data_IF_873793048397
#
_entry.id   IF_873793048397
#
_cell.length_a   1.000
_cell.length_b   1.000
_cell.length_c   1.000
_cell.angle_alpha   90.00
_cell.angle_beta   90.00
_cell.angle_gamma   90.00
#
_symmetry.space_group_name_H-M   'P 1'
#
loop_
_entity.id
_entity.type
_entity.pdbx_description
1 polymer ?
#
# COMPACT_ATOMS: atom_id res chain seq x y z
N UNK A 1 -2.13 7.05 24.09
CA UNK A 1 -2.27 7.06 25.47
C UNK A 1 -3.38 7.47 26.37
N UNK A 2 -3.79 8.34 25.69
CA UNK A 2 -5.25 8.68 25.94
C UNK A 2 -6.30 7.76 26.31
N UNK A 3 -6.39 6.57 25.46
CA UNK A 3 -7.52 5.11 25.21
C UNK A 3 -6.68 4.79 26.86
N UNK A 4 -5.76 4.56 26.90
CA UNK A 4 -5.30 3.47 28.24
C UNK A 4 -5.81 3.92 29.72
N UNK A 5 -5.62 5.37 29.63
CA UNK A 5 -5.45 6.64 30.93
C UNK A 5 -7.02 6.40 30.98
N UNK A 6 -8.22 6.62 30.21
CA UNK A 6 -9.10 6.74 30.32
C UNK A 6 -10.17 5.32 30.58
N UNK A 7 -9.43 4.31 30.13
CA UNK A 7 -9.66 2.57 30.81
C UNK A 7 -9.23 2.47 32.10
N UNK A 8 -7.65 3.09 32.30
CA UNK A 8 -7.15 3.04 33.98
C UNK A 8 -8.58 4.36 34.51
N UNK A 9 -8.39 5.12 34.45
CA UNK A 9 -9.40 5.87 35.54
C UNK A 9 -10.85 5.72 35.38
N UNK A 10 -11.20 4.71 34.85
CA UNK A 10 -12.71 3.92 34.78
C UNK A 10 -12.65 2.95 35.33
N UNK A 11 -11.26 2.64 35.94
CA UNK A 11 -11.39 0.96 36.78
C UNK A 11 -11.94 -0.05 35.84
N UNK A 12 -11.92 -0.12 34.40
CA UNK A 12 -11.91 -0.95 33.76
C UNK A 12 -11.08 -1.51 33.19
N UNK A 13 -9.97 -1.59 33.56
CA UNK A 13 -8.62 -2.17 33.62
C UNK A 13 -8.47 -3.48 33.87
N UNK A 14 -8.79 -4.30 33.53
CA UNK A 14 -9.08 -6.01 34.14
C UNK A 14 -7.94 -6.60 33.01
N UNK A 15 -7.22 -8.47 33.88
CA UNK A 15 -7.06 -8.76 32.93
C UNK A 15 -7.73 -9.34 31.98
N UNK A 16 -8.90 -9.74 31.59
CA UNK A 16 -9.82 -10.00 30.56
C UNK A 16 -9.76 -8.98 29.49
N UNK A 17 -9.86 -7.84 29.81
CA UNK A 17 -9.63 -6.40 28.57
C UNK A 17 -8.15 -6.81 28.06
N UNK A 18 -7.05 -6.62 28.83
CA UNK A 18 -5.94 -7.12 28.37
C UNK A 18 -5.37 -8.17 27.30
N UNK A 19 -5.60 -8.99 28.39
CA UNK A 19 -5.88 -10.63 27.03
C UNK A 19 -6.54 -10.04 25.91
N UNK A 20 -7.69 -9.54 25.57
CA UNK A 20 -8.42 -9.71 24.34
C UNK A 20 -7.84 -9.12 23.71
N UNK A 21 -7.40 -6.82 24.08
CA UNK A 21 -6.50 -6.41 23.12
C UNK A 21 -5.03 -7.35 22.73
N UNK A 22 -4.48 -8.22 23.72
CA UNK A 22 -3.10 -8.80 23.35
C UNK A 22 -3.74 -9.92 21.95
N UNK A 23 -4.83 -10.53 22.23
CA UNK A 23 -5.27 -11.94 21.24
C UNK A 23 -5.59 -10.99 20.07
N UNK A 24 -6.39 -10.01 20.31
CA UNK A 24 -6.44 -8.69 18.90
C UNK A 24 -5.47 -8.62 18.51
N UNK A 25 -4.58 -8.03 18.76
CA UNK A 25 -2.76 -7.82 18.08
C UNK A 25 -2.72 -8.75 17.76
N UNK A 26 -2.16 -9.35 18.17
CA UNK A 26 -1.67 -10.79 18.15
C UNK A 26 -2.03 -11.40 16.79
N UNK A 27 -3.35 -11.47 16.46
CA UNK A 27 -4.31 -12.02 15.75
C UNK A 27 -4.17 -11.27 14.18
N UNK A 28 -4.42 -9.62 14.15
CA UNK A 28 -4.03 -8.86 13.12
C UNK A 28 -2.60 -9.12 12.79
N UNK A 29 -1.70 -8.71 13.62
CA UNK A 29 -0.20 -9.27 12.93
C UNK A 29 -0.02 -10.71 12.82
N UNK A 30 -0.89 -12.05 13.43
CA UNK A 30 -0.46 -13.11 12.81
C UNK A 30 -0.71 -13.00 11.15
N UNK A 31 -1.94 -12.52 11.14
CA UNK A 31 -2.54 -12.39 9.40
C UNK A 31 -1.32 -11.71 8.61
N UNK A 32 -1.03 -10.73 9.25
CA UNK A 32 0.25 -10.49 8.22
C UNK A 32 1.52 -10.89 8.14
N UNK A 33 1.98 -11.63 9.22
CA UNK A 33 2.92 -12.72 8.92
C UNK A 33 2.57 -13.59 8.05
N UNK A 34 1.20 -14.13 8.09
CA UNK A 34 1.17 -15.14 7.54
C UNK A 34 1.08 -14.88 6.27
N UNK A 35 0.56 -13.40 5.45
CA UNK A 35 1.11 -12.65 4.49
C UNK A 35 2.45 -12.75 3.65
N UNK A 36 3.16 -12.08 4.54
CA UNK A 36 4.41 -12.18 4.25
C UNK A 36 5.41 -13.40 3.73
N UNK A 37 5.04 -14.38 4.70
CA UNK A 37 5.66 -16.08 4.22
C UNK A 37 4.63 -16.43 2.75
N UNK A 38 4.13 -16.23 2.23
CA UNK A 38 3.31 -16.49 1.27
C UNK A 38 3.90 -15.93 0.22
N UNK A 39 4.05 -14.06 0.45
CA UNK A 39 4.75 -13.50 -0.84
C UNK A 39 6.58 -13.93 -0.80
N UNK A 40 6.96 -14.56 0.14
CA UNK A 40 8.48 -14.80 0.46
C UNK A 40 8.36 -16.60 -0.61
N UNK A 41 7.38 -17.33 -0.24
CA UNK A 41 6.80 -18.66 -0.74
C UNK A 41 6.74 -18.28 -2.69
N UNK A 42 6.06 -17.45 -2.68
CA UNK A 42 5.86 -16.90 -4.26
C UNK A 42 7.22 -16.53 -5.20
N UNK A 43 7.96 -15.73 -4.10
CA UNK A 43 9.02 -14.95 -4.78
C UNK A 43 10.47 -16.35 -4.97
N UNK A 44 10.46 -17.66 -3.90
CA UNK A 44 11.19 -18.45 -4.49
C UNK A 44 10.45 -19.30 -5.43
N UNK A 45 9.03 -19.77 -5.60
CA UNK A 45 8.62 -20.37 -6.90
C UNK A 45 8.28 -19.23 -8.15
N UNK A 46 8.88 -18.26 -8.27
CA UNK A 46 8.73 -17.00 -9.35
C UNK A 46 10.08 -17.49 -9.77
N UNK A 47 11.29 -17.28 -9.08
CA UNK A 47 12.60 -17.66 -9.41
C UNK A 47 12.92 -18.75 -9.88
N UNK A 48 12.31 -20.04 -9.23
CA UNK A 48 12.43 -21.39 -9.48
C UNK A 48 11.73 -22.12 -11.20
N UNK A 49 10.53 -21.15 -11.36
CA UNK A 49 10.26 -21.39 -12.77
C UNK A 49 10.17 -20.70 -13.66
N UNK A 50 11.22 -19.47 -13.56
CA UNK A 50 11.53 -18.66 -14.33
C UNK A 50 10.30 -17.67 -14.69
N UNK A 51 9.15 -17.61 -14.10
CA UNK A 51 8.59 -16.66 -13.98
C UNK A 51 8.72 -15.34 -14.36
N UNK A 52 10.16 -14.83 -13.55
CA UNK A 52 10.77 -13.64 -13.55
C UNK A 52 11.25 -13.74 -14.74
N UNK A 53 11.69 -14.47 -15.07
CA UNK A 53 12.26 -14.25 -16.96
C UNK A 53 11.44 -13.97 -17.55
N UNK A 54 10.50 -14.76 -17.63
CA UNK A 54 8.99 -14.70 -18.48
C UNK A 54 8.44 -13.06 -18.35
N UNK A 55 8.39 -12.59 -17.25
CA UNK A 55 7.46 -11.09 -16.87
C UNK A 55 8.82 -9.85 -17.31
N UNK A 56 10.13 -10.26 -17.56
CA UNK A 56 10.80 -9.64 -18.24
C UNK A 56 11.29 -9.77 -19.76
N UNK A 57 10.95 -10.70 -19.74
CA UNK A 57 10.65 -10.83 -21.52
C UNK A 57 8.99 -10.05 -21.92
N UNK A 58 8.37 -10.11 -21.19
CA UNK A 58 6.73 -9.38 -21.65
C UNK A 58 7.36 -7.88 -21.71
N UNK A 59 7.83 -7.30 -20.82
CA UNK A 59 7.86 -5.97 -20.59
C UNK A 59 8.94 -5.42 -22.05
N UNK A 60 10.22 -6.46 -22.12
CA UNK A 60 11.17 -5.80 -23.13
C UNK A 60 10.27 -5.85 -24.11
N UNK A 61 9.31 -7.32 -24.60
CA UNK A 61 8.51 -7.17 -26.03
C UNK A 61 7.65 -6.12 -26.12
N UNK A 62 6.92 -5.72 -25.12
CA UNK A 62 6.04 -4.96 -25.59
C UNK A 62 6.65 -3.12 -25.69
N UNK A 63 8.17 -3.06 -25.38
CA UNK A 63 9.09 -2.05 -25.77
C UNK A 63 8.52 -0.99 -25.06
N UNK A 64 7.81 -1.06 -23.61
CA UNK A 64 7.69 -0.15 -22.62
C UNK A 64 8.74 0.50 -22.52
N UNK A 65 8.42 2.07 -22.77
CA UNK A 65 8.83 2.87 -21.57
C UNK A 65 9.11 3.02 -19.88
N UNK A 66 9.98 3.30 -19.00
CA UNK A 66 9.77 3.11 -17.77
C UNK A 66 8.02 4.46 -17.24
N UNK A 67 8.63 5.65 -18.28
CA UNK A 67 6.91 6.42 -18.45
C UNK A 67 5.23 5.24 -18.49
N UNK A 68 5.55 4.35 -19.32
CA UNK A 68 4.50 4.29 -19.55
C UNK A 68 4.09 2.79 -18.43
N UNK A 69 5.48 1.74 -18.52
CA UNK A 69 5.04 0.83 -17.48
C UNK A 69 5.02 1.63 -15.74
N UNK A 70 5.11 2.87 -15.57
CA UNK A 70 4.88 3.57 -14.40
C UNK A 70 3.24 4.01 -14.34
N UNK A 71 2.89 4.57 -15.76
CA UNK A 71 1.03 4.99 -16.14
C UNK A 71 0.58 3.50 -15.72
N UNK A 72 1.48 2.21 -16.91
CA UNK A 72 0.11 1.36 -16.80
C UNK A 72 0.25 0.76 -14.56
N UNK A 73 1.01 0.94 -13.67
CA UNK A 73 1.21 0.83 -12.36
C UNK A 73 0.12 1.43 -12.14
N UNK A 74 0.21 2.98 -12.09
CA UNK A 74 -0.60 3.88 -11.56
C UNK A 74 -2.27 3.60 -11.84
N UNK A 75 -2.77 3.32 -13.03
CA UNK A 75 -4.02 2.88 -13.75
C UNK A 75 -4.02 1.17 -12.55
N UNK A 76 -3.28 0.51 -12.78
CA UNK A 76 -3.47 -0.83 -11.96
C UNK A 76 -3.23 -0.99 -10.88
N UNK A 77 -2.70 -0.10 -9.97
CA UNK A 77 -3.14 0.13 -8.13
C UNK A 77 -3.92 1.09 -7.81
N UNK A 78 -4.49 1.93 -8.91
CA UNK A 78 -5.64 2.48 -8.48
C UNK A 78 -7.03 1.52 -8.00
N UNK A 79 -6.98 0.52 -9.50
CA UNK A 79 -7.70 -0.49 -9.54
C UNK A 79 -7.79 -1.23 -8.65
N UNK A 80 -6.87 -1.56 -8.20
CA UNK A 80 -6.93 -2.93 -7.14
C UNK A 80 -6.73 -2.21 -5.87
N UNK A 81 -6.69 -1.12 -5.22
CA UNK A 81 -6.75 -0.28 -3.76
C UNK A 81 -8.05 -0.15 -3.70
N UNK A 82 -8.93 0.04 -4.96
CA UNK A 82 -9.99 0.44 -4.86
C UNK A 82 -11.02 -0.67 -4.25
N UNK A 83 -10.38 -2.25 -4.19
CA UNK A 83 -10.91 -3.61 -3.42
C UNK A 83 -9.85 -4.21 -2.21
N UNK A 84 -8.82 -3.87 -2.68
CA UNK A 84 -7.82 -4.35 -1.50
C UNK A 84 -7.27 -3.82 -0.53
N UNK A 85 -6.79 -4.02 0.73
CA UNK A 85 -6.12 -3.31 1.90
C UNK A 85 -5.09 -3.44 1.27
N UNK A 86 -4.25 -2.32 1.75
CA UNK A 86 -2.87 -1.54 1.71
C UNK A 86 -1.65 -3.11 1.37
N UNK A 87 -2.18 -3.75 2.90
CA UNK A 87 -1.03 -4.96 2.51
C UNK A 87 -0.96 -6.55 2.38
N UNK A 88 -2.53 -6.28 2.15
CA UNK A 88 -2.81 -7.52 0.77
C UNK A 88 -2.45 -7.22 -1.00
N UNK A 89 -2.30 -5.43 -1.12
CA UNK A 89 -1.94 -5.44 -2.00
C UNK A 89 -0.38 -5.36 -2.36
N UNK A 90 0.56 -5.06 -1.35
CA UNK A 90 1.79 -5.07 -1.63
C UNK A 90 2.21 -6.47 -1.49
N UNK A 91 2.00 -7.04 -1.04
CA UNK A 91 2.05 -8.56 -0.59
C UNK A 91 2.05 -9.28 -1.59
N UNK A 92 1.01 -9.31 -2.62
CA UNK A 92 0.27 -9.54 -3.78
C UNK A 92 1.28 -9.08 -5.19
N UNK A 93 1.42 -7.88 -4.79
CA UNK A 93 2.67 -7.55 -6.32
C UNK A 93 3.67 -7.23 -6.29
N UNK A 94 4.36 -6.94 -4.94
CA UNK A 94 5.23 -7.06 -4.94
C UNK A 94 6.64 -7.70 -5.95
N UNK A 95 5.80 -9.06 -5.06
CA UNK A 95 7.00 -10.19 -6.08
C UNK A 95 7.34 -10.15 -7.94
N UNK A 96 6.22 -9.64 -8.33
CA UNK A 96 5.95 -9.62 -9.86
C UNK A 96 5.98 -8.06 -10.27
N UNK A 97 6.05 -6.74 -9.59
CA UNK A 97 6.29 -5.70 -9.70
C UNK A 97 7.57 -5.24 -9.89
N UNK A 98 8.41 -5.77 -8.44
CA UNK A 98 10.06 -5.92 -8.69
C UNK A 98 10.67 -6.00 -9.55
N UNK A 99 10.38 -7.60 -10.33
CA UNK A 99 11.94 -7.39 -11.55
C UNK A 99 11.26 -6.67 -12.67
N UNK A 100 9.79 -6.39 -12.86
CA UNK A 100 9.92 -5.37 -13.98
C UNK A 100 10.05 -4.33 -14.07
N UNK A 101 10.58 -3.14 -13.10
CA UNK A 101 11.06 -1.98 -12.78
C UNK A 101 12.36 -2.18 -12.52
N UNK A 102 13.00 -3.10 -11.91
CA UNK A 102 14.58 -3.46 -12.13
C UNK A 102 14.90 -3.47 -13.41
N UNK A 103 14.52 -4.27 -14.63
CA UNK A 103 14.76 -3.99 -15.51
C UNK A 103 14.79 -2.75 -16.31
N UNK A 104 14.11 -2.45 -15.66
CA UNK A 104 14.13 -0.68 -16.66
C UNK A 104 14.95 0.27 -16.16
N UNK A 105 16.06 -0.25 -15.28
CA UNK A 105 16.78 0.46 -14.28
C UNK A 105 15.84 0.81 -13.59
N UNK A 106 15.17 1.26 -12.93
CA UNK A 106 14.19 2.14 -11.86
C UNK A 106 14.72 1.50 -10.09
N UNK A 107 15.01 2.39 -9.40
CA UNK A 107 15.22 1.94 -8.07
C UNK A 107 14.37 1.40 -7.47
N UNK A 108 14.77 0.54 -6.29
CA UNK A 108 13.61 -0.25 -5.85
C UNK A 108 12.81 0.52 -4.46
N UNK A 109 13.55 1.50 -4.07
CA UNK A 109 13.38 2.09 -2.72
C UNK A 109 12.33 3.26 -3.42
N UNK A 110 12.76 4.21 -4.44
CA UNK A 110 11.65 4.73 -5.30
C UNK A 110 10.22 4.55 -5.49
N UNK A 111 10.56 2.94 -6.28
CA UNK A 111 9.38 2.04 -6.37
C UNK A 111 8.32 1.46 -5.41
N UNK A 112 9.12 1.58 -3.85
CA UNK A 112 8.72 1.13 -2.42
C UNK A 112 7.93 2.43 -1.94
N UNK A 113 8.42 3.72 -2.57
CA UNK A 113 7.94 4.77 -1.75
C UNK A 113 6.10 4.96 -2.91
N UNK A 114 6.95 4.87 -4.10
CA UNK A 114 5.70 5.18 -5.11
C UNK A 114 4.35 3.98 -4.99
N UNK A 115 4.82 2.78 -4.62
CA UNK A 115 3.84 1.89 -4.29
C UNK A 115 3.33 1.94 -3.01
N UNK A 116 3.49 2.69 -2.11
CA UNK A 116 2.91 3.10 -0.81
C UNK A 116 1.93 4.33 -0.77
N UNK A 117 2.26 5.63 -1.45
CA UNK A 117 1.66 6.50 -2.19
C UNK A 117 0.42 5.59 -2.87
N UNK A 118 0.75 4.81 -3.71
CA UNK A 118 -0.40 4.02 -4.81
C UNK A 118 -1.61 3.06 -3.85
N UNK A 119 -1.21 3.04 -2.98
CA UNK A 119 -2.08 2.12 -1.74
C UNK A 119 -2.37 2.78 -1.17
N UNK A 120 -2.24 4.53 -0.50
CA UNK A 120 -3.01 4.98 -0.03
C UNK A 120 -3.92 6.06 -1.07
N UNK A 121 -3.75 6.06 -2.04
CA UNK A 121 -4.69 6.44 -2.82
C UNK A 121 -5.73 5.42 -3.34
N UNK A 122 -5.49 4.31 -3.23
CA UNK A 122 -6.55 3.29 -3.51
C UNK A 122 -7.30 3.19 -1.86
N UNK A 123 -6.86 3.22 -0.71
CA UNK A 123 -7.41 3.07 0.14
C UNK A 123 -8.92 4.45 0.53
N UNK A 124 -8.79 5.58 0.05
CA UNK A 124 -9.43 6.56 -0.06
C UNK A 124 -10.23 7.36 -1.17
N UNK A 125 -9.83 5.84 -2.15
CA UNK A 125 -11.09 6.27 -3.71
C UNK A 125 -12.17 5.32 -3.80
N UNK A 126 -13.56 5.61 -4.24
CA UNK A 126 -14.17 4.99 -3.82
C UNK A 126 -14.33 4.06 -5.35
N UNK A 127 -14.76 2.27 -5.26
CA UNK A 127 -16.23 2.05 -4.52
C UNK A 127 -15.81 1.51 -2.97
N UNK A 128 -14.58 0.98 -2.65
CA UNK A 128 -15.25 0.32 -1.24
C UNK A 128 -14.21 1.66 -0.74
N UNK A 129 -13.19 1.99 -0.95
CA UNK A 129 -12.12 3.19 -0.25
C UNK A 129 -12.23 2.92 1.42
N UNK A 130 -11.64 1.49 1.64
CA UNK A 130 -11.83 1.43 3.41
C UNK A 130 -12.01 2.46 4.07
N UNK A 131 -10.96 3.52 4.23
CA UNK A 131 -10.90 4.32 5.09
C UNK A 131 -12.00 5.40 5.08
N UNK A 132 -12.57 5.42 3.99
CA UNK A 132 -13.73 6.60 3.66
C UNK A 132 -15.07 5.29 4.88
N UNK A 133 -15.06 4.02 4.47
CA UNK A 133 -15.94 3.21 5.27
C UNK A 133 -15.79 3.61 6.81
N UNK A 134 -14.84 3.27 7.09
CA UNK A 134 -14.67 3.47 8.44
C UNK A 134 -14.84 5.19 9.09
N UNK A 135 -14.62 5.76 8.30
CA UNK A 135 -15.05 7.73 8.77
C UNK A 135 -16.55 7.67 8.92
N UNK A 136 -17.57 6.69 7.32
CA UNK A 136 -18.80 6.74 7.72
C UNK A 136 -19.17 6.19 8.87
N UNK A 137 -18.94 4.77 9.21
CA UNK A 137 -19.06 3.98 10.35
C UNK A 137 -18.98 4.57 11.85
N UNK A 138 -17.90 5.88 11.75
CA UNK A 138 -18.20 6.50 13.31
C UNK A 138 -18.90 7.66 13.05
N UNK A 139 -20.00 8.30 11.87
CA UNK A 139 -20.46 9.48 11.62
C UNK A 139 -21.92 8.95 11.85
N UNK A 140 -22.51 9.76 12.52
CA UNK A 140 -24.23 9.59 13.33
C UNK A 140 -24.94 10.26 12.45
N UNK A 141 -24.53 9.93 11.02
CA UNK A 141 -25.66 10.44 9.98
C UNK A 141 -25.19 10.69 8.99
N UNK A 142 -25.88 10.98 7.48
CA UNK A 142 -25.28 11.51 6.42
C UNK A 142 -24.90 10.48 5.47
N UNK A 143 -24.76 11.08 3.96
CA UNK A 143 -24.78 9.65 2.95
C UNK A 143 -23.34 9.74 2.35
N UNK A 144 -22.82 8.53 2.07
CA UNK A 144 -21.89 8.55 1.63
C UNK A 144 -20.81 9.22 1.10
N UNK A 145 -21.84 9.66 -0.07
CA UNK A 145 -21.05 10.48 -1.11
C UNK A 145 -20.62 11.84 -0.39
N UNK A 146 -20.91 12.08 0.99
CA UNK A 146 -20.34 13.40 1.48
C UNK A 146 -19.07 13.45 1.88
N UNK A 147 -18.78 12.10 2.40
CA UNK A 147 -17.62 11.34 3.05
C UNK A 147 -16.40 11.40 1.56
N UNK A 148 -16.63 10.79 0.67
CA UNK A 148 -16.40 10.76 -1.06
C UNK A 148 -15.84 11.89 -1.64
N UNK A 149 -16.98 12.81 -1.37
CA UNK A 149 -16.79 14.45 -1.90
C UNK A 149 -15.73 15.37 -0.90
N UNK A 150 -15.94 15.18 0.43
CA UNK A 150 -14.83 15.69 1.55
C UNK A 150 -13.12 14.95 0.89
N UNK A 151 -13.24 12.99 0.50
CA UNK A 151 -11.90 13.10 0.33
C UNK A 151 -11.18 13.04 -1.00
N UNK A 152 -11.93 13.74 -2.15
CA UNK A 152 -12.14 13.93 -3.75
C UNK A 152 -10.55 15.02 -3.66
N UNK A 153 -10.40 16.16 -2.60
CA UNK A 153 -9.44 17.48 -2.82
C UNK A 153 -7.93 16.76 -2.14
N UNK A 154 -7.63 15.49 -1.26
CA UNK A 154 -6.95 14.43 -1.04
C UNK A 154 -6.02 13.83 -1.79
N UNK A 155 -7.48 13.16 -3.17
CA UNK A 155 -7.39 12.00 -4.20
C UNK A 155 -6.53 13.19 -5.24
N UNK A 156 -6.65 14.22 -5.38
CA UNK A 156 -6.28 14.85 -6.52
C UNK A 156 -4.52 15.20 -5.91
N UNK A 157 -4.84 16.22 -4.91
CA UNK A 157 -3.38 16.10 -3.92
C UNK A 157 -2.27 14.81 -4.06
N UNK A 158 -2.78 13.62 -4.19
CA UNK A 158 -1.93 12.37 -3.76
C UNK A 158 -1.34 12.44 -5.17
N UNK A 159 -2.57 12.62 -5.76
CA UNK A 159 -2.50 11.86 -7.44
C UNK A 159 -1.23 12.76 -8.12
N UNK A 160 -1.11 14.24 -8.05
CA UNK A 160 -0.89 15.53 -7.87
C UNK A 160 0.81 14.99 -7.64
N UNK A 161 0.59 14.97 -6.43
CA UNK A 161 2.00 14.15 -5.19
C UNK A 161 2.64 13.55 -6.14
N UNK A 162 2.25 12.02 -6.84
CA UNK A 162 2.45 10.61 -7.69
C UNK A 162 2.98 11.07 -8.76
N UNK A 163 2.79 12.04 -9.40
CA UNK A 163 2.97 13.05 -10.76
C UNK A 163 4.29 13.33 -10.83
N UNK A 164 4.30 14.34 -9.49
CA UNK A 164 5.65 15.05 -9.15
C UNK A 164 6.46 13.87 -8.72
N UNK A 165 6.47 12.71 -8.18
CA UNK A 165 7.41 11.82 -7.75
C UNK A 165 7.76 10.95 -9.05
N UNK A 166 6.93 11.00 -10.53
CA UNK A 166 7.70 10.42 -11.73
C UNK A 166 8.59 11.50 -11.83
N UNK A 167 8.27 12.82 -11.98
CA UNK A 167 9.00 14.01 -13.05
C UNK A 167 10.24 14.15 -12.25
N UNK A 168 10.26 13.94 -10.49
CA UNK A 168 11.27 14.43 -9.83
C UNK A 168 12.02 13.04 -8.82
N UNK A 169 12.09 12.26 -9.35
CA UNK A 169 13.01 11.08 -8.80
C UNK A 169 13.92 10.91 -7.56
N UNK A 170 14.46 12.19 -7.72
CA UNK A 170 15.56 12.65 -6.64
C UNK A 170 14.59 13.16 -5.11
N UNK A 171 13.75 13.58 -5.39
CA UNK A 171 13.01 13.66 -3.69
C UNK A 171 12.95 12.74 -3.25
N UNK A 172 12.52 11.48 -4.05
CA UNK A 172 13.04 10.43 -2.73
C UNK A 172 14.37 10.06 -2.75
N UNK A 173 14.76 10.18 -3.04
CA UNK A 173 16.12 9.61 -2.89
C UNK A 173 16.63 10.36 -2.00
N UNK A 174 16.81 11.74 -2.23
CA UNK A 174 17.46 12.40 -1.08
C UNK A 174 17.74 11.88 0.42
N UNK A 175 17.14 11.72 1.15
CA UNK A 175 16.91 10.68 1.89
C UNK A 175 17.94 9.90 2.63
N UNK A 176 17.56 8.78 2.03
CA UNK A 176 18.27 7.55 1.57
C UNK A 176 19.79 7.70 1.08
N UNK A 177 19.80 9.16 0.36
CA UNK A 177 21.48 9.34 -0.25
C UNK A 177 22.19 9.68 0.81
N UNK A 178 21.27 10.91 1.90
CA UNK A 178 22.21 11.56 2.76
C UNK A 178 22.69 10.38 3.92
N UNK A 179 21.56 9.86 4.37
CA UNK A 179 21.64 8.57 5.34
C UNK A 179 22.87 7.10 5.02
N UNK A 180 23.02 7.30 3.96
CA UNK A 180 24.14 6.26 3.50
C UNK A 180 25.60 6.78 3.69
N UNK A 181 25.32 8.15 3.74
CA UNK A 181 26.79 8.79 4.16
C UNK A 181 27.13 9.23 5.53
#
# INVERSE_FOLDING_TARGET
MAAFFFVWKNGRLNWALLESCFMQSARTTGMVILVIVCALLLNVTLSLTGGTQAITRWVTELGLSSISLLLLFVLFYVILGMFMDAMSMLVLTVPIAIPMITVLGIDPVWFGVFIVVMCEIGLITPPVGMNLFVVQGVRKGGNFNDVVKGALPFVIIMIAFAALLILLPDLVLFLPNLSQG
#
